data_IF_475339082079
#
_entry.id   IF_475339082079
#
_cell.length_a   1.000
_cell.length_b   1.000
_cell.length_c   1.000
_cell.angle_alpha   90.00
_cell.angle_beta   90.00
_cell.angle_gamma   90.00
#
_symmetry.space_group_name_H-M   'P 1'
#
loop_
_entity.id
_entity.type
_entity.pdbx_description
1 polymer ?
#
# COMPACT_ATOMS: atom_id res chain seq x y z
N UNK A 1 -2.82 -6.78 4.85
CA UNK A 1 -2.18 -5.60 4.02
C UNK A 1 -2.94 -4.56 3.18
N UNK A 2 -3.87 -5.90 1.97
CA UNK A 2 -4.21 -5.26 1.21
C UNK A 2 -5.89 -4.95 1.57
N UNK A 3 -6.51 -5.57 2.80
CA UNK A 3 -7.16 -5.16 3.68
C UNK A 3 -7.46 -3.73 4.06
N UNK A 4 -5.85 -2.90 4.81
CA UNK A 4 -5.42 -1.88 5.13
C UNK A 4 -5.87 -0.96 4.00
N UNK A 5 -5.00 -1.32 2.87
CA UNK A 5 -4.37 -0.41 1.34
C UNK A 5 -6.48 0.21 0.99
N UNK A 6 -7.44 -0.94 0.95
CA UNK A 6 -8.36 -0.89 0.12
C UNK A 6 -9.23 -0.22 1.46
N UNK A 7 -9.34 -0.34 2.21
CA UNK A 7 -9.71 0.80 3.50
C UNK A 7 -9.36 2.53 3.44
N UNK A 8 -8.08 2.60 3.17
CA UNK A 8 -7.33 3.69 2.66
C UNK A 8 -8.24 4.40 1.70
N UNK A 9 -8.02 3.59 0.80
CA UNK A 9 -8.14 3.85 -0.61
C UNK A 9 -9.62 4.37 -0.92
N UNK A 10 -10.79 3.68 0.02
CA UNK A 10 -11.94 3.14 -0.60
C UNK A 10 -12.43 2.36 -1.81
N UNK A 11 -11.43 1.47 -2.48
CA UNK A 11 -11.94 0.73 -3.09
C UNK A 11 -11.54 -0.68 -2.92
N UNK A 12 -12.70 -1.50 -3.12
CA UNK A 12 -11.90 -3.02 -2.84
C UNK A 12 -11.00 -3.52 -3.71
N UNK A 13 -9.25 -3.40 -3.44
CA UNK A 13 -8.49 -4.02 -3.89
C UNK A 13 -7.59 -5.05 -3.42
N UNK A 14 -7.04 -5.81 -4.17
CA UNK A 14 -6.06 -6.76 -3.54
C UNK A 14 -6.83 -8.02 -3.06
N UNK A 15 -7.92 -8.37 -3.44
CA UNK A 15 -8.85 -9.58 -3.74
C UNK A 15 -8.00 -10.52 -4.84
N UNK A 16 -7.91 -10.14 -5.51
CA UNK A 16 -7.28 -11.01 -6.76
C UNK A 16 -6.05 -10.23 -7.57
N UNK A 17 -4.91 -10.63 -8.26
CA UNK A 17 -4.29 -10.04 -9.55
C UNK A 17 -5.06 -8.95 -10.40
N UNK A 18 -6.55 -9.68 -10.89
CA UNK A 18 -7.23 -9.15 -11.48
C UNK A 18 -7.84 -7.75 -10.78
N UNK A 19 -8.17 -7.69 -9.39
CA UNK A 19 -8.75 -6.38 -9.28
C UNK A 19 -7.69 -5.64 -9.25
N UNK A 20 -6.49 -5.36 -9.08
CA UNK A 20 -5.45 -4.36 -9.48
C UNK A 20 -5.27 -4.30 -10.58
N UNK A 21 -5.07 -5.11 -11.66
CA UNK A 21 -4.62 -4.98 -13.05
C UNK A 21 -5.64 -4.65 -13.82
N UNK A 22 -7.17 -4.34 -13.27
CA UNK A 22 -8.29 -3.96 -13.72
C UNK A 22 -8.05 -2.20 -13.43
N UNK A 23 -7.25 -1.90 -12.54
CA UNK A 23 -7.19 -0.14 -11.85
C UNK A 23 -5.96 0.19 -13.07
N UNK A 24 -4.84 -0.57 -13.10
CA UNK A 24 -3.56 -0.40 -14.05
C UNK A 24 -3.98 -0.31 -15.45
N UNK A 25 -5.07 -0.78 -16.28
CA UNK A 25 -5.47 -0.67 -17.48
C UNK A 25 -6.05 0.71 -17.42
N UNK A 26 -7.16 1.07 -16.51
CA UNK A 26 -7.51 2.51 -16.29
C UNK A 26 -6.57 3.44 -15.87
N UNK A 27 -5.54 3.81 -16.16
CA UNK A 27 -4.00 4.49 -15.39
C UNK A 27 -4.46 5.71 -14.93
N UNK A 28 -5.13 6.58 -16.17
CA UNK A 28 -5.33 8.51 -15.99
C UNK A 28 -6.50 8.26 -14.44
N UNK A 29 -7.24 7.25 -14.45
CA UNK A 29 -8.32 7.18 -13.62
C UNK A 29 -8.39 7.23 -12.00
N UNK A 30 -7.29 5.73 -12.10
CA UNK A 30 -7.29 5.74 -10.83
C UNK A 30 -5.29 5.89 -10.69
N UNK A 31 -4.65 6.93 -10.84
CA UNK A 31 -3.43 6.93 -11.24
C UNK A 31 -3.10 6.78 -9.03
N UNK A 32 -3.68 7.57 -8.27
CA UNK A 32 -3.00 7.71 -7.07
C UNK A 32 -3.15 5.89 -6.37
N UNK A 33 -4.36 5.24 -6.74
CA UNK A 33 -4.43 3.79 -6.28
C UNK A 33 -3.47 3.29 -7.19
N UNK A 34 -2.87 3.24 -8.90
CA UNK A 34 -1.94 2.42 -8.84
C UNK A 34 -0.39 3.13 -8.50
N UNK A 35 -0.28 4.40 -7.76
CA UNK A 35 0.70 4.53 -7.18
C UNK A 35 0.90 3.30 -5.80
N UNK A 36 0.02 3.39 -5.04
CA UNK A 36 -0.04 2.89 -4.16
C UNK A 36 -0.38 1.23 -4.12
N UNK A 37 -0.99 0.50 -5.16
CA UNK A 37 -0.98 -1.00 -5.05
C UNK A 37 0.65 -1.55 -5.60
N UNK A 38 1.20 -0.18 -6.67
CA UNK A 38 2.59 -1.27 -6.89
C UNK A 38 3.06 -0.87 -5.85
N UNK A 39 3.25 -0.07 -4.94
CA UNK A 39 4.15 0.34 -4.00
C UNK A 39 3.91 -0.90 -2.99
N UNK A 40 2.75 -1.30 -2.63
CA UNK A 40 2.42 -2.71 -1.67
C UNK A 40 2.73 -3.99 -2.56
N UNK A 41 2.50 -4.11 -4.03
CA UNK A 41 3.62 -5.40 -4.40
C UNK A 41 4.80 -5.13 -4.77
N UNK A 42 5.92 -3.76 -4.58
CA UNK A 42 7.12 -3.82 -4.55
C UNK A 42 7.66 -3.77 -2.99
N UNK A 43 7.40 -3.29 -2.40
CA UNK A 43 7.22 -3.00 -0.61
C UNK A 43 7.42 -4.74 -0.15
N UNK A 44 5.86 -5.45 -0.42
CA UNK A 44 6.06 -7.16 -0.55
C UNK A 44 6.57 -7.66 -0.62
N UNK A 45 7.68 -7.63 -2.33
CA UNK A 45 8.87 -8.06 -2.87
C UNK A 45 9.96 -8.09 -2.20
N UNK A 46 10.36 -6.65 -1.72
CA UNK A 46 11.98 -6.37 -0.73
C UNK A 46 11.46 -7.21 0.58
N UNK A 47 10.46 -7.15 1.30
CA UNK A 47 10.12 -8.24 2.39
C UNK A 47 10.53 -9.48 1.92
N UNK A 48 9.77 -9.91 1.24
CA UNK A 48 10.44 -11.35 0.53
C UNK A 48 11.53 -11.60 0.79
N UNK A 49 12.46 -10.65 -0.20
CA UNK A 49 13.80 -10.40 -0.02
C UNK A 49 14.58 -10.24 1.17
N UNK A 50 14.28 -9.69 1.90
CA UNK A 50 14.85 -9.22 3.46
C UNK A 50 14.82 -11.00 3.97
N UNK A 51 13.56 -11.21 4.00
CA UNK A 51 13.52 -12.62 4.62
C UNK A 51 14.22 -14.03 4.00
N UNK A 52 14.03 -14.12 2.81
CA UNK A 52 15.16 -15.43 2.69
C UNK A 52 16.61 -14.59 2.45
N UNK A 53 17.10 -13.40 2.32
CA UNK A 53 18.43 -13.51 1.64
C UNK A 53 19.23 -12.71 2.98
N UNK A 54 18.24 -11.38 3.48
CA UNK A 54 19.33 -10.90 4.33
C UNK A 54 19.05 -11.31 5.66
N UNK A 55 18.84 -12.38 5.74
CA UNK A 55 18.18 -12.68 7.33
C UNK A 55 17.46 -11.91 8.32
N UNK A 56 16.25 -11.01 7.49
CA UNK A 56 15.64 -10.44 8.42
C UNK A 56 14.47 -11.29 9.04
N UNK A 57 13.99 -10.73 10.11
CA UNK A 57 12.62 -11.32 10.87
C UNK A 57 11.08 -10.50 10.26
N UNK A 58 10.57 -11.41 10.48
CA UNK A 58 9.35 -10.99 9.93
C UNK A 58 8.75 -9.73 11.46
N UNK A 59 8.53 -8.77 11.29
CA UNK A 59 8.25 -8.02 12.81
C UNK A 59 6.61 -7.98 12.47
N UNK A 60 5.80 -7.04 11.98
CA UNK A 60 4.57 -6.90 12.27
C UNK A 60 4.22 -5.99 10.69
N UNK A 61 2.50 -5.64 10.23
CA UNK A 61 1.49 -5.08 9.55
C UNK A 61 2.16 -3.50 9.40
N UNK A 62 2.70 -2.96 10.17
CA UNK A 62 3.39 -1.66 10.66
C UNK A 62 4.56 -1.56 10.17
N UNK A 63 5.35 -2.21 10.29
CA UNK A 63 6.72 -1.89 9.64
C UNK A 63 6.67 -2.24 8.18
N UNK A 64 5.40 -2.95 7.15
CA UNK A 64 5.18 -3.15 5.70
C UNK A 64 4.43 -1.88 5.47
N UNK A 65 3.89 -1.88 6.12
CA UNK A 65 2.89 -0.13 5.81
C UNK A 65 3.48 1.05 5.62
N UNK A 66 4.54 0.93 6.63
CA UNK A 66 5.21 2.14 7.04
C UNK A 66 6.47 2.49 5.84
N UNK A 67 7.07 0.69 5.36
CA UNK A 67 7.68 0.80 4.39
C UNK A 67 6.86 0.76 2.74
N UNK A 68 5.66 0.76 2.43
CA UNK A 68 5.28 1.18 1.51
C UNK A 68 4.46 2.45 1.37
N UNK A 69 4.60 3.28 2.70
CA UNK A 69 4.14 4.60 2.72
C UNK A 69 5.54 5.12 2.28
N UNK A 70 6.65 5.05 2.90
CA UNK A 70 8.01 5.74 2.47
C UNK A 70 8.44 5.49 0.50
N UNK A 71 8.15 4.35 0.04
CA UNK A 71 7.72 4.01 -1.25
C UNK A 71 7.10 5.05 -1.88
N UNK A 72 5.82 4.98 -1.92
CA UNK A 72 4.59 5.80 -2.36
C UNK A 72 5.06 7.16 -2.01
N UNK A 73 5.75 7.75 -0.85
CA UNK A 73 5.82 9.11 -0.66
C UNK A 73 7.03 9.49 -1.80
N UNK A 74 7.95 8.37 -2.40
CA UNK A 74 9.39 9.11 -3.06
C UNK A 74 8.74 8.88 -4.61
N UNK A 75 7.26 8.18 -4.48
CA UNK A 75 6.88 8.08 -6.11
C UNK A 75 5.49 9.38 -6.51
N UNK A 76 5.39 10.11 -5.18
CA UNK A 76 4.96 11.20 -5.23
C UNK A 76 5.67 12.16 -6.69
N UNK A 77 6.78 12.12 -6.79
CA UNK A 77 6.81 12.89 -8.12
C UNK A 77 6.41 12.60 -9.70
N UNK A 78 5.95 11.22 -9.75
CA UNK A 78 5.45 10.51 -10.43
C UNK A 78 3.83 10.68 -11.27
N UNK A 79 3.54 11.52 -10.10
CA UNK A 79 1.77 12.31 -9.67
C UNK A 79 1.69 12.87 -10.70
N UNK A 80 1.01 13.49 -11.52
CA UNK A 80 0.29 14.06 -11.94
C UNK A 80 -0.10 15.27 -10.72
N UNK A 81 -0.27 16.75 -11.15
CA UNK A 81 -0.50 17.89 -9.92
C UNK A 81 -2.23 17.54 -9.80
N UNK A 82 -2.94 17.06 -10.63
CA UNK A 82 -3.88 16.67 -10.26
C UNK A 82 -4.48 15.62 -9.43
N UNK A 83 -3.58 14.86 -9.23
CA UNK A 83 -3.86 13.55 -8.56
C UNK A 83 -2.73 13.76 -6.93
N UNK A 84 -1.80 14.99 -7.38
CA UNK A 84 -1.44 14.77 -6.01
C UNK A 84 -1.97 14.85 -4.36
N UNK A 85 -3.31 15.82 -4.34
CA UNK A 85 -3.36 15.86 -3.26
C UNK A 85 -4.57 14.63 -2.69
N UNK A 86 -4.70 13.51 -4.01
CA UNK A 86 -5.53 12.47 -3.73
C UNK A 86 -4.59 11.23 -3.43
N UNK A 87 -3.08 11.34 -3.52
CA UNK A 87 -2.25 10.78 -3.45
C UNK A 87 -1.84 10.90 -1.69
N UNK A 88 -1.50 12.13 -1.71
CA UNK A 88 -1.29 12.64 0.15
C UNK A 88 -2.35 12.11 0.69
N UNK A 89 -3.45 12.36 0.60
CA UNK A 89 -4.82 11.90 1.46
C UNK A 89 -4.79 10.58 1.89
N UNK A 90 -4.42 9.87 0.76
CA UNK A 90 -3.81 8.16 1.33
C UNK A 90 -2.61 7.80 2.00
N UNK A 91 -1.59 8.88 1.60
CA UNK A 91 -0.61 8.80 2.26
C UNK A 91 -0.63 9.26 3.90
N UNK A 92 -1.26 9.86 4.28
CA UNK A 92 -2.15 10.57 5.30
C UNK A 92 -2.73 9.58 6.40
N UNK A 93 -3.37 8.73 5.64
CA UNK A 93 -4.54 7.96 6.66
C UNK A 93 -3.34 6.65 6.35
N UNK A 94 -2.43 5.80 5.45
CA UNK A 94 -1.62 4.62 5.51
C UNK A 94 -0.73 4.82 6.82
N UNK A 95 -0.41 6.58 7.48
CA UNK A 95 0.63 7.01 8.30
C UNK A 95 0.10 6.34 9.52
N UNK A 96 -1.46 7.40 9.45
CA UNK A 96 -2.23 6.60 10.84
C UNK A 96 -2.03 5.48 11.17
N UNK A 97 -2.79 4.58 10.26
CA UNK A 97 -2.69 3.18 9.65
C UNK A 97 -1.30 2.30 10.81
N UNK A 98 -0.10 3.05 10.53
CA UNK A 98 0.97 2.18 10.69
C UNK A 98 1.64 2.43 12.14
N UNK A 99 0.76 4.04 12.59
CA UNK A 99 1.14 4.52 13.68
C UNK A 99 0.05 3.47 14.91
N UNK A 100 -0.53 3.07 14.51
CA UNK A 100 -1.65 2.70 15.39
C UNK A 100 -0.56 1.54 16.01
N UNK A 101 -1.38 1.01 17.13
CA UNK A 101 -1.31 -0.07 18.08
C UNK A 101 -1.13 -1.63 16.64
N UNK A 102 -0.37 -2.68 16.97
CA UNK A 102 -0.87 -3.71 15.97
C UNK A 102 -1.95 -4.02 16.06
N UNK A 103 -2.71 -3.87 14.73
CA UNK A 103 -4.28 -4.42 14.58
C UNK A 103 -4.26 -6.18 14.91
N UNK A 104 -4.15 -6.46 15.83
CA UNK A 104 -5.37 -7.60 16.32
C UNK A 104 -6.23 -7.50 15.81
N UNK A 105 -6.51 -8.13 14.60
CA UNK A 105 -7.76 -8.67 13.69
C UNK A 105 -8.17 -10.10 14.52
N UNK A 106 -8.90 -9.78 15.27
CA UNK A 106 -9.76 -11.30 15.44
C UNK A 106 -10.98 -11.41 14.51
N UNK A 107 -10.82 -12.60 13.95
CA UNK A 107 -11.27 -12.94 12.97
C UNK A 107 -12.80 -13.36 13.62
N UNK A 108 -13.90 -12.73 14.07
CA UNK A 108 -14.94 -13.28 13.87
C UNK A 108 -15.45 -14.04 12.49
N UNK A 109 -15.49 -15.17 12.56
CA UNK A 109 -15.23 -16.35 11.94
C UNK A 109 -16.96 -16.48 11.13
#
# INVERSE_FOLDING_TARGET
MWFCISQVIGINVGESFESIGSKWLSSKKFLAVNIISSAALWGLWKLRNDLCFQHAVWRDMNHLLARILNLAQNWIILCPQNKVEELKSYLAKISTTARSPGMLSWRTT
#
